data_IF_056284317516
#
_entry.id   IF_056284317516
#
_cell.length_a   1.000
_cell.length_b   1.000
_cell.length_c   1.000
_cell.angle_alpha   90.00
_cell.angle_beta   90.00
_cell.angle_gamma   90.00
#
_symmetry.space_group_name_H-M   'P 1'
#
loop_
_entity.id
_entity.type
_entity.pdbx_description
1 polymer ?
#
# COMPACT_ATOMS: atom_id res chain seq x y z
N UNK A 1 8.12 0.26 -6.04
CA UNK A 1 6.54 1.14 -6.16
C UNK A 1 6.68 2.57 -6.01
N UNK A 2 6.57 3.67 -6.32
CA UNK A 2 6.65 4.96 -6.31
C UNK A 2 5.32 5.24 -7.30
N UNK A 3 4.74 6.38 -6.54
CA UNK A 3 3.85 7.30 -7.44
C UNK A 3 3.28 8.18 -6.51
N UNK A 4 2.52 9.19 -6.60
CA UNK A 4 1.75 10.41 -6.14
C UNK A 4 0.50 10.51 -6.90
N UNK A 5 -0.20 11.59 -6.23
CA UNK A 5 -1.48 12.24 -6.26
C UNK A 5 -2.03 13.32 -5.78
N UNK A 6 -2.26 14.80 -6.35
CA UNK A 6 -3.46 15.36 -5.35
C UNK A 6 -4.54 14.83 -5.11
N UNK A 7 -4.61 15.25 -4.09
CA UNK A 7 -6.02 14.99 -3.73
C UNK A 7 -6.51 16.46 -2.68
N UNK A 8 -7.65 16.74 -3.24
CA UNK A 8 -8.59 17.91 -2.91
C UNK A 8 -9.28 18.01 -1.33
N UNK A 9 -8.15 17.41 -0.34
CA UNK A 9 -8.66 17.55 0.75
C UNK A 9 -7.62 17.76 1.48
N UNK A 10 -7.57 18.06 2.82
CA UNK A 10 -6.69 18.33 4.23
C UNK A 10 -5.77 17.26 4.65
N UNK A 11 -4.94 17.46 4.98
CA UNK A 11 -3.75 16.14 4.98
C UNK A 11 -4.27 14.98 6.03
N UNK A 12 -4.67 16.10 7.04
CA UNK A 12 -5.80 14.71 8.09
C UNK A 12 -6.75 13.93 8.02
N UNK A 13 -7.38 14.70 6.89
CA UNK A 13 -8.50 13.64 6.46
C UNK A 13 -8.23 12.27 5.59
N UNK A 14 -7.43 12.84 4.68
CA UNK A 14 -6.95 11.81 3.38
C UNK A 14 -5.95 10.73 4.67
N UNK A 15 -5.16 11.46 5.75
CA UNK A 15 -4.63 10.45 6.17
C UNK A 15 -4.77 9.48 7.20
N UNK A 16 -6.19 9.86 7.61
CA UNK A 16 -7.00 8.95 8.48
C UNK A 16 -7.75 8.29 7.68
N UNK A 17 -8.55 8.40 6.49
CA UNK A 17 -8.87 7.29 5.41
C UNK A 17 -7.95 6.21 5.04
N UNK A 18 -6.69 6.79 4.56
CA UNK A 18 -5.56 5.69 4.40
C UNK A 18 -4.49 4.80 5.71
N UNK A 19 -4.65 5.52 6.98
CA UNK A 19 -4.43 4.68 7.81
C UNK A 19 -5.39 3.43 7.87
N UNK A 20 -7.05 3.52 7.73
CA UNK A 20 -7.71 2.76 7.71
C UNK A 20 -7.31 1.90 6.54
N UNK A 21 -6.92 0.66 5.74
CA UNK A 21 -6.68 -0.18 5.43
C UNK A 21 -8.60 -1.02 4.55
N UNK A 22 -9.24 -0.53 5.56
CA UNK A 22 -10.73 -1.24 4.99
C UNK A 22 -10.87 -0.03 4.44
N UNK A 23 -10.60 1.01 3.94
CA UNK A 23 -11.10 1.37 2.65
C UNK A 23 -10.54 1.74 1.11
N UNK A 24 -9.52 0.99 1.51
CA UNK A 24 -8.98 0.42 0.39
C UNK A 24 -9.04 -0.50 -1.17
N UNK A 25 -10.27 -1.20 -0.71
CA UNK A 25 -11.64 -1.70 -1.14
C UNK A 25 -12.21 -0.79 -2.13
N UNK A 26 -12.71 0.48 -1.85
CA UNK A 26 -12.93 1.70 -1.99
C UNK A 26 -12.34 2.09 -3.45
N UNK A 27 -11.37 2.24 -3.25
CA UNK A 27 -9.66 3.56 -3.46
C UNK A 27 -9.18 2.61 -4.46
N UNK A 28 -8.64 1.45 -4.39
CA UNK A 28 -7.91 0.47 -5.25
C UNK A 28 -8.69 -0.53 -5.83
N UNK A 29 -9.33 -0.68 -7.21
CA UNK A 29 -10.29 -1.79 -8.22
C UNK A 29 -9.28 -3.20 -7.89
N UNK A 30 -7.73 -3.03 -7.35
CA UNK A 30 -6.86 -4.25 -7.15
C UNK A 30 -7.07 -5.33 -5.62
N UNK A 31 -8.17 -4.36 -4.76
CA UNK A 31 -8.24 -5.09 -3.54
C UNK A 31 -9.96 -4.87 -3.50
N UNK A 32 -10.46 -6.67 -3.45
CA UNK A 32 -11.57 -6.85 -3.29
C UNK A 32 -12.03 -6.75 -1.72
N UNK A 33 -11.28 -6.95 -0.97
CA UNK A 33 -11.47 -7.25 0.45
C UNK A 33 -10.58 -6.57 1.37
N UNK A 34 -10.59 -6.30 2.51
CA UNK A 34 -9.89 -5.72 3.49
C UNK A 34 -10.48 -5.58 4.81
N UNK A 35 -9.72 -6.30 5.79
CA UNK A 35 -10.62 -6.74 7.14
C UNK A 35 -9.05 -6.28 8.29
N UNK A 36 -9.74 -5.22 9.04
CA UNK A 36 -8.43 -5.36 10.59
C UNK A 36 -8.63 -6.59 11.56
N UNK A 37 -7.27 -6.76 11.35
CA UNK A 37 -7.06 -8.25 12.59
C UNK A 37 -7.05 -7.83 13.79
N UNK A 38 -6.50 -6.60 14.79
CA UNK A 38 -5.96 -6.31 15.73
C UNK A 38 -7.40 -5.23 16.01
N UNK A 39 -8.20 -5.00 17.18
CA UNK A 39 -8.68 -4.07 17.78
C UNK A 39 -8.07 -2.85 18.28
N UNK A 40 -9.27 -2.13 18.20
CA UNK A 40 -8.51 -0.39 18.75
C UNK A 40 -8.48 0.83 17.38
N UNK A 41 -8.27 1.79 17.81
CA UNK A 41 -7.77 3.04 16.86
C UNK A 41 -6.96 2.83 16.14
N UNK A 42 -6.39 3.68 15.04
CA UNK A 42 -5.20 3.95 14.62
C UNK A 42 -3.83 3.93 15.27
N UNK A 43 -3.27 2.95 15.28
CA UNK A 43 -1.95 2.86 15.76
C UNK A 43 -1.35 2.19 15.37
N UNK A 44 0.01 2.47 15.57
CA UNK A 44 1.61 1.47 15.34
C UNK A 44 1.05 -0.29 15.18
N UNK A 45 1.76 -1.08 15.02
CA UNK A 45 1.83 -2.35 15.21
C UNK A 45 0.20 -2.71 14.59
N UNK A 46 -0.82 -2.17 13.88
CA UNK A 46 -2.06 -2.52 13.51
C UNK A 46 -1.74 -3.50 12.50
N UNK A 47 -2.91 -4.13 12.42
CA UNK A 47 -2.74 -5.40 11.25
C UNK A 47 -4.04 -5.49 10.32
N UNK A 48 -3.60 -5.57 8.75
CA UNK A 48 -4.93 -6.03 8.09
C UNK A 48 -4.86 -7.11 7.13
N UNK A 49 -5.82 -8.01 6.77
CA UNK A 49 -5.95 -8.90 6.28
C UNK A 49 -6.47 -8.18 4.59
N UNK A 50 -5.65 -8.43 3.40
CA UNK A 50 -6.34 -7.68 2.39
C UNK A 50 -6.36 -8.85 1.10
N UNK A 51 -7.29 -8.89 0.55
CA UNK A 51 -7.66 -10.09 -0.34
C UNK A 51 -7.07 -8.69 -1.93
N UNK A 52 -5.92 -9.24 -2.66
CA UNK A 52 -5.88 -8.73 -3.92
C UNK A 52 -5.87 -9.51 -5.26
N UNK A 53 -6.55 -8.91 -6.40
CA UNK A 53 -6.98 -9.50 -7.44
C UNK A 53 -5.70 -9.21 -8.48
N UNK A 54 -5.24 -10.33 -8.69
CA UNK A 54 -4.66 -10.78 -9.66
C UNK A 54 -4.66 -11.20 -11.24
N UNK A 55 -3.87 -10.87 -12.65
CA UNK A 55 -4.54 -11.78 -13.51
C UNK A 55 -4.68 -13.35 -13.10
N UNK A 56 -3.75 -14.30 -12.03
CA UNK A 56 -4.30 -15.19 -11.88
C UNK A 56 -5.20 -15.82 -10.64
N UNK A 57 -6.06 -14.94 -10.13
CA UNK A 57 -6.81 -14.96 -9.33
C UNK A 57 -6.71 -14.13 -7.90
N UNK A 58 -7.19 -14.64 -6.81
CA UNK A 58 -7.31 -13.41 -5.93
C UNK A 58 -6.03 -14.24 -4.68
N UNK A 59 -4.98 -13.19 -4.46
CA UNK A 59 -4.11 -13.33 -3.16
C UNK A 59 -4.25 -12.63 -2.02
N UNK A 60 -4.41 -13.31 -1.06
CA UNK A 60 -4.28 -12.80 0.18
C UNK A 60 -2.93 -12.03 0.86
N UNK A 61 -2.87 -10.89 1.39
CA UNK A 61 -1.84 -10.54 2.07
C UNK A 61 -2.17 -9.73 3.44
N UNK A 62 -1.09 -10.06 4.17
CA UNK A 62 -1.31 -9.00 5.74
C UNK A 62 -0.32 -7.67 5.87
N UNK A 63 -0.81 -6.87 5.45
CA UNK A 63 0.05 -6.05 6.10
C UNK A 63 -0.43 -5.44 7.49
N UNK A 64 0.53 -4.60 7.97
CA UNK A 64 0.95 -4.54 9.36
C UNK A 64 1.56 -2.85 9.16
N UNK A 65 0.86 -1.69 10.16
CA UNK A 65 1.36 -0.84 9.75
C UNK A 65 2.64 -0.43 10.80
N UNK A 66 3.78 -0.11 10.86
CA UNK A 66 4.91 -0.17 11.03
C UNK A 66 5.37 1.44 11.16
N UNK A 67 5.12 1.97 11.87
CA UNK A 67 5.23 3.78 11.33
C UNK A 67 3.83 4.47 11.06
N UNK A 68 3.85 5.31 12.43
CA UNK A 68 2.66 6.56 12.25
C UNK A 68 3.15 8.13 12.84
N UNK A 69 3.10 8.80 11.72
CA UNK A 69 3.35 10.33 11.86
C UNK A 69 2.33 10.92 11.43
N UNK A 70 1.32 11.05 12.28
CA UNK A 70 0.24 12.05 11.77
C UNK A 70 0.12 13.61 11.51
N UNK A 71 -0.42 14.33 10.77
CA UNK A 71 -0.92 13.47 9.09
C UNK A 71 0.16 13.47 7.94
N UNK A 72 1.65 13.32 8.53
CA UNK A 72 2.44 13.34 7.11
C UNK A 72 3.04 12.01 6.93
N UNK A 73 2.67 11.00 7.41
CA UNK A 73 3.22 9.62 7.09
C UNK A 73 3.02 8.71 7.85
N UNK A 74 2.78 7.84 6.83
CA UNK A 74 2.19 6.16 7.07
C UNK A 74 3.10 5.37 6.35
N UNK A 75 4.40 4.22 7.30
CA UNK A 75 4.90 2.80 7.11
C UNK A 75 4.35 1.87 7.53
N UNK A 76 4.56 1.29 6.65
CA UNK A 76 3.97 -0.18 6.27
C UNK A 76 4.86 -1.50 5.90
N UNK A 77 4.42 -2.61 6.33
CA UNK A 77 5.09 -4.05 6.14
C UNK A 77 3.79 -5.18 5.34
N UNK A 78 3.75 -5.05 4.23
CA UNK A 78 2.44 -6.03 3.44
C UNK A 78 3.36 -7.28 3.16
N UNK A 79 2.78 -8.85 3.98
CA UNK A 79 3.57 -9.71 3.58
C UNK A 79 2.72 -10.48 2.40
N UNK A 80 3.84 -11.12 1.70
CA UNK A 80 3.09 -12.04 0.56
C UNK A 80 3.57 -13.10 0.22
N UNK A 81 2.55 -14.53 -0.15
CA UNK A 81 3.29 -15.50 -0.47
C UNK A 81 4.54 -15.79 -1.24
N UNK A 82 4.61 -14.88 -1.76
CA UNK A 82 6.25 -14.61 -2.73
C UNK A 82 7.09 -13.33 -2.33
N UNK A 83 7.22 -12.96 -0.59
CA UNK A 83 7.89 -12.27 -0.46
C UNK A 83 6.77 -10.97 0.54
N UNK A 84 7.88 -10.02 0.83
CA UNK A 84 7.59 -9.02 1.50
C UNK A 84 7.52 -7.53 0.64
N UNK A 85 6.92 -6.84 1.03
CA UNK A 85 6.93 -5.22 0.58
C UNK A 85 6.65 -3.97 2.10
N UNK A 86 8.20 -3.51 1.64
CA UNK A 86 8.07 -2.34 3.31
C UNK A 86 7.91 -1.10 2.79
N UNK A 87 6.73 -0.60 3.07
CA UNK A 87 5.79 1.00 1.64
C UNK A 87 6.16 2.21 2.79
N UNK A 88 5.83 3.03 2.08
CA UNK A 88 5.97 4.87 3.20
C UNK A 88 4.96 5.14 2.30
N UNK A 89 3.40 5.82 2.62
CA UNK A 89 2.72 7.00 2.29
C UNK A 89 3.27 8.33 3.00
N UNK A 90 3.62 9.42 2.17
CA UNK A 90 3.55 10.33 2.80
C UNK A 90 2.71 11.76 1.91
N UNK A 91 2.22 12.30 3.20
CA UNK A 91 1.43 13.62 3.31
C UNK A 91 1.97 15.04 3.23
N UNK A 92 2.02 15.70 1.89
CA UNK A 92 2.38 17.26 2.07
C UNK A 92 1.30 18.21 1.70
N UNK A 93 1.08 19.13 2.45
CA UNK A 93 -0.22 20.20 2.41
C UNK A 93 0.44 21.23 0.57
N UNK A 94 -0.77 21.13 -0.20
CA UNK A 94 -0.28 21.22 -1.63
C UNK A 94 -1.78 22.09 -1.75
N UNK A 95 -1.59 23.52 -1.40
CA UNK A 95 -2.68 24.38 -1.41
C UNK A 95 -3.19 24.16 -0.39
N UNK A 96 -4.94 23.94 -1.12
CA UNK A 96 -5.91 23.36 0.01
C UNK A 96 -6.30 22.03 0.02
N UNK A 97 -5.27 21.41 -0.46
CA UNK A 97 -5.23 19.95 -0.79
C UNK A 97 -4.28 19.21 -0.52
N UNK A 98 -4.04 18.06 -0.42
CA UNK A 98 -3.05 17.19 -0.05
C UNK A 98 -2.01 16.24 -1.02
N UNK A 99 -0.68 16.68 -1.48
CA UNK A 99 0.27 15.60 -2.13
C UNK A 99 0.45 14.70 -1.54
N UNK A 100 -0.40 13.49 -1.90
CA UNK A 100 -0.13 12.07 -1.30
C UNK A 100 1.02 11.42 -2.06
N UNK A 101 2.15 10.73 -1.48
CA UNK A 101 3.20 10.30 -2.68
C UNK A 101 3.18 8.83 -1.70
N UNK A 102 3.41 7.92 -2.62
CA UNK A 102 3.86 6.54 -1.70
C UNK A 102 5.05 5.62 -2.19
N UNK A 103 5.90 5.25 -1.82
CA UNK A 103 6.93 4.09 -2.28
C UNK A 103 7.31 2.75 -1.33
N UNK A 104 7.55 1.68 -2.00
CA UNK A 104 7.52 0.45 -1.93
C UNK A 104 8.62 0.37 -2.82
N UNK A 105 9.20 -0.79 -1.48
CA UNK A 105 10.75 -1.73 -1.53
C UNK A 105 10.23 -3.01 -1.44
N UNK A 106 9.66 -4.01 -2.76
CA UNK A 106 9.41 -5.51 -2.13
C UNK A 106 10.94 -6.26 -2.71
N UNK A 107 11.07 -7.12 -1.35
CA UNK A 107 12.01 -8.18 -1.19
C UNK A 107 11.40 -9.37 -1.61
N UNK A 108 11.76 -10.27 -2.58
CA UNK A 108 11.38 -11.60 -2.55
C UNK A 108 11.77 -12.60 -2.37
N UNK A 109 11.40 -13.67 -1.57
CA UNK A 109 11.42 -15.32 -1.02
C UNK A 109 11.70 -16.00 -2.32
N UNK A 110 13.35 -16.41 -1.76
CA UNK A 110 13.76 -17.67 -3.03
C UNK A 110 13.03 -17.95 -4.06
N UNK A 111 11.30 -18.98 -3.51
CA UNK A 111 10.17 -19.35 -4.48
C UNK A 111 9.85 -18.79 -5.21
N UNK A 112 9.75 -17.05 -4.50
CA UNK A 112 8.88 -16.36 -5.05
C UNK A 112 9.40 -15.02 -5.98
N UNK A 113 10.66 -15.42 -6.61
CA UNK A 113 11.14 -14.56 -7.34
C UNK A 113 10.36 -15.18 -9.23
N UNK A 114 10.23 -14.07 -9.81
CA UNK A 114 9.44 -13.57 -11.21
C UNK A 114 10.91 -14.56 -12.04
N UNK A 115 10.76 -15.94 -12.62
CA UNK A 115 11.07 -16.33 -13.62
C UNK A 115 11.37 -15.89 -14.96
N UNK A 116 11.16 -14.24 -14.86
CA UNK A 116 10.49 -13.85 -16.18
C UNK A 116 11.44 -14.08 -17.45
N UNK A 117 11.36 -14.77 -18.78
CA UNK A 117 12.29 -14.57 -19.78
C UNK A 117 12.59 -13.17 -20.82
N UNK A 118 12.07 -12.13 -20.04
CA UNK A 118 12.03 -10.96 -20.85
C UNK A 118 13.30 -10.38 -20.62
N UNK A 119 13.86 -10.39 -19.77
CA UNK A 119 15.12 -9.10 -18.82
C UNK A 119 16.33 -10.58 -18.78
N UNK A 120 17.05 -10.62 -20.09
CA UNK A 120 18.49 -11.23 -19.87
C UNK A 120 19.41 -10.44 -18.27
N UNK A 121 19.27 -11.05 -17.65
CA UNK A 121 20.45 -11.04 -16.62
C UNK A 121 20.12 -9.78 -15.32
N UNK A 122 18.56 -9.78 -15.17
CA UNK A 122 18.17 -9.28 -13.68
C UNK A 122 18.36 -10.27 -12.65
N UNK A 123 19.03 -10.47 -11.77
CA UNK A 123 19.51 -11.48 -10.82
C UNK A 123 18.31 -11.22 -9.30
N UNK A 124 16.84 -11.29 -9.61
CA UNK A 124 15.86 -11.29 -8.47
C UNK A 124 15.98 -12.46 -7.83
N UNK A 125 17.41 -12.53 -6.89
CA UNK A 125 18.29 -13.28 -5.76
C UNK A 125 17.49 -12.82 -4.49
N UNK A 126 17.15 -14.29 -3.43
CA UNK A 126 16.47 -13.65 -2.32
C UNK A 126 17.33 -12.78 -1.25
N UNK A 127 16.53 -12.59 -0.67
CA UNK A 127 16.84 -10.63 0.01
C UNK A 127 16.89 -9.19 -1.28
N UNK A 128 17.41 -9.79 -2.30
CA UNK A 128 17.33 -8.58 -3.18
C UNK A 128 16.11 -7.97 -3.33
N UNK A 129 16.33 -6.65 -3.09
CA UNK A 129 15.45 -6.12 -3.01
C UNK A 129 14.91 -4.96 -4.84
N UNK A 130 14.39 -4.49 -4.96
CA UNK A 130 13.43 -4.07 -6.17
C UNK A 130 12.39 -3.40 -5.68
N UNK A 131 12.69 -2.08 -6.84
CA UNK A 131 11.59 -1.02 -6.90
C UNK A 131 10.46 -1.52 -7.95
N UNK A 132 9.77 -1.67 -7.78
CA UNK A 132 8.81 -2.26 -8.87
C UNK A 132 7.55 -1.63 -9.07
N UNK A 133 7.36 -1.24 -10.75
CA UNK A 133 6.53 -0.08 -11.16
C UNK A 133 4.74 -0.04 -10.68
N UNK A 134 4.13 -0.64 -9.35
CA UNK A 134 3.33 -0.95 -9.07
C UNK A 134 2.33 0.45 -9.21
N UNK A 135 0.96 0.02 -9.61
CA UNK A 135 -0.05 1.13 -9.67
C UNK A 135 -1.27 1.06 -8.59
N UNK A 136 -1.35 1.85 -7.80
CA UNK A 136 -2.28 2.39 -6.84
C UNK A 136 -3.67 3.08 -7.98
N UNK A 137 -4.66 2.71 -7.51
CA UNK A 137 -6.08 2.93 -8.33
C UNK A 137 -6.43 4.30 -7.46
N UNK A 138 -6.29 5.67 -8.10
CA UNK A 138 -6.26 6.63 -7.74
C UNK A 138 -8.00 7.43 -6.86
N UNK A 139 -9.16 6.52 -7.80
CA UNK A 139 -10.25 6.87 -8.36
C UNK A 139 -11.19 7.44 -7.58
N UNK A 140 -11.06 7.23 -5.55
CA UNK A 140 -11.69 7.05 -4.81
C UNK A 140 -11.26 8.10 -3.29
N UNK A 141 -9.82 8.17 -3.63
CA UNK A 141 -9.36 9.54 -2.40
C UNK A 141 -9.51 10.71 -2.16
N UNK A 142 -10.50 11.24 -3.56
CA UNK A 142 -11.50 12.16 -3.12
C UNK A 142 -12.61 12.53 -2.88
N UNK A 143 -13.12 11.26 -2.84
CA UNK A 143 -14.77 10.84 -2.00
C UNK A 143 -14.38 11.52 -0.35
N UNK A 144 -15.05 11.63 0.00
CA UNK A 144 -15.41 11.60 1.80
C UNK A 144 -15.40 10.59 2.31
N UNK A 145 -15.54 9.89 3.57
CA UNK A 145 -16.28 9.23 4.23
C UNK A 145 -18.16 9.93 3.23
N UNK A 146 -18.90 8.72 3.08
CA UNK A 146 -20.27 8.67 2.65
C UNK A 146 -20.69 9.16 4.06
N UNK A 147 -21.42 10.18 4.24
CA UNK A 147 -22.19 10.45 5.29
C UNK A 147 -23.34 9.76 5.40
#
# INVERSE_FOLDING_TARGET
MAGEILIDRPGDVVFDVVADQCNEPRCNPAVSRAEQLTAGRLAWGRGFRVLHRTIRGSVEMAVELTGIDRPHRIASTTRTPVGDVRGAVTFVAEGAGTRMRWEGLKRYLESGCPTSPEVPGSPCRAGTSVRNGGRYGVGCWNRGPSA
#
